data_IF_816341607548
#
_entry.id   IF_816341607548
#
_cell.length_a   1.000
_cell.length_b   1.000
_cell.length_c   1.000
_cell.angle_alpha   90.00
_cell.angle_beta   90.00
_cell.angle_gamma   90.00
#
_symmetry.space_group_name_H-M   'P 1'
#
loop_
_entity.id
_entity.type
_entity.pdbx_description
1 polymer ?
#
# COMPACT_ATOMS: atom_id res chain seq x y z
N UNK A 1 -34.76 -5.45 24.70
CA UNK A 1 -33.59 -3.92 25.55
C UNK A 1 -32.23 -5.03 25.44
N UNK A 2 -31.15 -4.91 24.95
CA UNK A 2 -30.49 -3.48 23.77
C UNK A 2 -29.06 -4.78 23.37
N UNK A 3 -29.09 -5.09 21.83
CA UNK A 3 -28.72 -3.39 20.87
C UNK A 3 -27.34 -3.51 21.23
N UNK A 4 -26.81 -4.36 20.13
CA UNK A 4 -25.16 -4.07 19.86
C UNK A 4 -24.88 -4.18 18.79
N UNK A 5 -25.20 -3.03 17.89
CA UNK A 5 -24.82 -3.03 16.09
C UNK A 5 -23.88 -3.54 15.72
N UNK A 6 -23.65 -5.26 15.02
CA UNK A 6 -22.67 -5.63 14.64
C UNK A 6 -22.33 -4.95 13.17
N UNK A 7 -21.86 -3.74 12.75
CA UNK A 7 -21.97 -3.37 11.28
C UNK A 7 -21.26 -4.14 10.51
N UNK A 8 -21.06 -4.82 10.00
CA UNK A 8 -20.51 -5.62 8.91
C UNK A 8 -19.73 -4.55 7.81
N UNK A 9 -18.17 -5.03 8.09
CA UNK A 9 -17.52 -4.27 7.22
C UNK A 9 -17.33 -5.33 5.90
N UNK A 10 -18.01 -5.63 4.92
CA UNK A 10 -18.05 -5.83 3.33
C UNK A 10 -17.06 -5.45 2.84
N UNK A 11 -15.82 -5.68 3.22
CA UNK A 11 -14.91 -5.21 1.64
C UNK A 11 -15.19 -6.03 0.60
N UNK A 12 -16.63 -5.47 -0.47
CA UNK A 12 -16.97 -5.67 -1.46
C UNK A 12 -15.32 -5.68 -2.39
N UNK A 13 -14.64 -6.47 -3.16
CA UNK A 13 -13.67 -6.15 -4.10
C UNK A 13 -14.28 -5.89 -4.92
N UNK A 14 -15.89 -6.05 -5.56
CA UNK A 14 -16.29 -5.10 -6.55
C UNK A 14 -16.15 -3.59 -6.32
N UNK A 15 -16.13 -2.92 -5.24
CA UNK A 15 -16.38 -2.12 -5.66
C UNK A 15 -14.23 -1.23 -5.49
N UNK A 16 -13.45 -2.04 -6.19
CA UNK A 16 -12.32 -1.71 -6.63
C UNK A 16 -12.89 -1.50 -7.87
N UNK A 17 -12.77 0.09 -8.82
CA UNK A 17 -12.99 -0.13 -9.66
C UNK A 17 -11.76 -0.66 -10.83
N UNK A 18 -11.67 -2.06 -11.18
CA UNK A 18 -10.96 -2.66 -11.88
C UNK A 18 -10.74 -1.42 -13.56
N UNK A 19 -10.09 -0.74 -13.22
CA UNK A 19 -9.80 -0.12 -14.35
C UNK A 19 -8.60 -1.38 -15.21
N UNK A 20 -9.19 -1.56 -16.70
CA UNK A 20 -8.48 -2.30 -16.90
C UNK A 20 -7.29 -1.95 -17.63
N UNK A 21 -6.69 -0.73 -17.80
CA UNK A 21 -5.64 0.09 -18.48
C UNK A 21 -4.89 0.23 -17.10
N UNK A 22 -4.81 -0.69 -16.02
CA UNK A 22 -3.95 -0.41 -14.94
C UNK A 22 -3.39 -1.54 -15.21
N UNK A 23 -3.48 -2.47 -15.95
CA UNK A 23 -2.88 -3.85 -16.07
C UNK A 23 -1.94 -3.99 -17.34
N UNK A 24 -0.80 -4.16 -17.49
CA UNK A 24 -0.31 -4.39 -19.12
C UNK A 24 -1.49 -5.78 -19.70
N UNK A 25 -1.25 -5.41 -21.03
CA UNK A 25 -1.97 -6.65 -22.53
C UNK A 25 -1.40 -7.86 -21.64
N UNK A 26 -2.08 -8.49 -21.75
CA UNK A 26 -2.23 -9.48 -20.79
C UNK A 26 -0.92 -10.89 -21.60
N UNK A 27 -0.18 -10.83 -22.00
CA UNK A 27 1.12 -11.60 -22.63
C UNK A 27 2.44 -11.67 -21.80
N UNK A 28 2.34 -10.67 -20.71
CA UNK A 28 3.74 -10.95 -20.27
C UNK A 28 3.45 -12.32 -18.73
N UNK A 29 4.37 -13.00 -18.93
CA UNK A 29 4.96 -13.91 -18.40
C UNK A 29 3.69 -14.88 -17.53
N UNK A 30 3.43 -16.48 -17.80
CA UNK A 30 3.29 -17.17 -16.92
C UNK A 30 3.74 -17.90 -16.28
N UNK A 31 3.76 -16.85 -15.20
CA UNK A 31 4.05 -16.91 -13.92
C UNK A 31 3.89 -18.17 -12.84
N UNK A 32 4.79 -18.99 -12.44
CA UNK A 32 4.51 -20.07 -11.07
C UNK A 32 3.55 -19.54 -10.07
N UNK A 33 1.82 -18.72 -9.96
CA UNK A 33 0.75 -18.58 -9.06
C UNK A 33 0.87 -20.03 -8.49
N UNK A 34 0.79 -20.14 -6.75
CA UNK A 34 -0.03 -21.16 -6.38
C UNK A 34 -1.70 -20.92 -6.43
N UNK A 35 -2.24 -21.33 -7.18
CA UNK A 35 -4.04 -21.40 -7.65
C UNK A 35 -4.08 -21.24 -6.13
N UNK A 36 -5.24 -19.61 -6.31
CA UNK A 36 -6.06 -19.14 -5.18
C UNK A 36 -5.01 -18.18 -4.11
N UNK A 37 -4.11 -18.13 -4.79
CA UNK A 37 -2.98 -16.90 -4.29
C UNK A 37 -3.69 -16.03 -4.64
N UNK A 38 -3.04 -14.44 -3.76
CA UNK A 38 -3.47 -13.31 -4.75
C UNK A 38 -2.32 -12.38 -4.13
N UNK A 39 -0.97 -11.53 -5.58
CA UNK A 39 -0.49 -10.37 -5.39
C UNK A 39 -1.40 -9.15 -6.09
N UNK A 40 -0.74 -8.48 -5.18
CA UNK A 40 -1.87 -6.87 -5.11
C UNK A 40 -0.16 -5.79 -5.36
N UNK A 41 -0.25 -5.07 -6.32
CA UNK A 41 0.62 -4.41 -5.91
C UNK A 41 0.11 -2.88 -5.85
N UNK A 42 0.23 -1.91 -4.74
CA UNK A 42 0.02 -0.90 -4.00
C UNK A 42 0.64 0.21 -4.64
N UNK A 43 0.29 1.18 -5.36
CA UNK A 43 1.49 2.60 -6.01
C UNK A 43 1.03 3.83 -5.15
N UNK A 44 1.93 4.14 -4.60
CA UNK A 44 1.59 5.56 -3.74
C UNK A 44 2.17 6.53 -4.78
N UNK A 45 1.52 7.65 -4.51
CA UNK A 45 2.49 8.79 -5.32
C UNK A 45 1.71 10.07 -4.55
N UNK A 46 2.07 11.50 -5.32
CA UNK A 46 2.17 12.59 -4.17
C UNK A 46 1.19 13.12 -5.28
N UNK A 47 1.36 12.96 -6.65
CA UNK A 47 1.14 14.20 -7.51
C UNK A 47 -0.78 13.96 -8.10
N UNK A 48 -1.11 14.82 -7.45
CA UNK A 48 -2.89 14.78 -8.08
C UNK A 48 -3.63 14.10 -9.12
N UNK A 49 -2.76 14.44 -9.98
CA UNK A 49 -2.97 14.29 -11.47
C UNK A 49 -1.95 12.96 -12.02
N UNK A 50 -1.71 12.07 -11.51
CA UNK A 50 -1.62 10.75 -12.06
C UNK A 50 -0.20 10.47 -12.70
N UNK A 51 0.64 11.52 -12.93
CA UNK A 51 1.74 11.99 -13.48
C UNK A 51 3.39 11.96 -13.06
N UNK A 52 3.14 12.15 -11.48
CA UNK A 52 4.38 11.84 -10.83
C UNK A 52 4.95 10.97 -10.03
N UNK A 53 6.61 10.97 -10.12
CA UNK A 53 6.79 9.61 -9.95
C UNK A 53 6.27 8.64 -8.44
N UNK A 54 6.75 7.36 -8.16
CA UNK A 54 5.72 6.77 -7.51
C UNK A 54 6.85 6.99 -5.95
N UNK A 55 6.27 7.25 -5.08
CA UNK A 55 6.83 7.71 -3.97
C UNK A 55 6.88 6.29 -3.34
N UNK A 56 6.11 4.83 -3.57
CA UNK A 56 5.45 3.54 -2.62
C UNK A 56 5.52 3.07 -3.51
N UNK A 57 5.61 1.85 -3.25
CA UNK A 57 5.73 0.45 -4.56
C UNK A 57 5.43 -0.70 -3.71
N UNK A 58 4.32 -1.13 -3.31
CA UNK A 58 4.44 -2.67 -2.35
C UNK A 58 3.82 -3.87 -2.67
N UNK A 59 3.94 -4.81 -3.08
CA UNK A 59 3.60 -6.11 -3.24
C UNK A 59 3.29 -6.78 -1.96
N UNK A 60 1.66 -6.87 -2.22
CA UNK A 60 1.13 -7.44 -1.31
C UNK A 60 0.48 -9.00 -1.78
N UNK A 61 1.12 -10.13 -1.49
CA UNK A 61 1.42 -11.07 -1.28
C UNK A 61 -0.29 -11.75 -0.44
N UNK A 62 -0.94 -12.23 -0.83
CA UNK A 62 -2.10 -13.15 0.18
C UNK A 62 -2.08 -14.82 -0.36
N UNK A 63 -1.73 -15.52 0.76
CA UNK A 63 -1.80 -16.87 0.44
C UNK A 63 -3.32 -17.57 -0.21
N UNK A 64 -3.21 -18.57 -1.01
CA UNK A 64 -4.75 -19.25 -0.83
C UNK A 64 -5.56 -19.60 0.17
N UNK A 65 -4.72 -19.64 1.14
CA UNK A 65 -5.97 -19.92 2.69
C UNK A 65 -6.56 -18.82 2.99
N UNK A 66 -5.85 -17.55 2.67
CA UNK A 66 -6.05 -16.26 3.36
C UNK A 66 -6.08 -15.77 4.30
N UNK A 67 -5.00 -16.85 4.91
CA UNK A 67 -4.85 -17.06 6.40
C UNK A 67 -3.60 -16.20 6.66
N UNK A 68 -2.46 -16.21 5.80
CA UNK A 68 -1.35 -15.43 5.70
C UNK A 68 -1.25 -14.49 4.70
N UNK A 69 -0.49 -12.89 5.07
CA UNK A 69 -0.22 -11.78 4.09
C UNK A 69 1.43 -11.31 4.52
N UNK A 70 1.91 -11.05 3.05
CA UNK A 70 2.79 -10.88 2.72
C UNK A 70 3.28 -9.40 2.35
N UNK A 71 3.87 -9.02 2.58
CA UNK A 71 3.89 -7.21 1.93
C UNK A 71 5.73 -6.65 1.92
N UNK A 72 5.95 -6.92 0.40
CA UNK A 72 7.50 -6.45 0.08
C UNK A 72 7.33 -5.33 -0.36
N UNK A 73 8.20 -4.21 0.44
CA UNK A 73 8.24 -2.81 -0.16
C UNK A 73 9.09 -3.25 -0.77
N UNK A 74 9.01 -2.04 -2.10
CA UNK A 74 10.20 -2.18 -3.55
C UNK A 74 10.49 -0.45 -2.67
N UNK A 75 11.66 -0.38 -2.45
CA UNK A 75 12.88 0.88 -3.17
C UNK A 75 12.57 1.55 -4.04
N UNK A 76 12.07 2.77 -3.65
CA UNK A 76 11.35 3.57 -5.25
C UNK A 76 12.87 3.96 -6.47
N UNK A 77 14.19 3.80 -5.80
CA UNK A 77 15.01 4.06 -6.32
C UNK A 77 16.07 2.87 -7.21
N UNK A 78 15.37 1.88 -7.24
CA UNK A 78 15.47 0.92 -7.43
C UNK A 78 15.85 1.08 -9.04
N UNK A 79 16.63 -0.21 -9.48
CA UNK A 79 17.21 0.21 -10.87
C UNK A 79 16.66 -1.13 -11.73
N UNK A 80 15.97 -0.46 -12.30
CA UNK A 80 14.76 -1.74 -13.43
C UNK A 80 14.75 -1.64 -15.05
N UNK A 81 14.45 -2.86 -15.57
CA UNK A 81 14.47 -2.54 -17.11
C UNK A 81 13.04 -1.74 -17.06
N UNK A 82 13.20 -0.62 -17.74
CA UNK A 82 12.51 0.50 -18.63
C UNK A 82 11.21 -0.48 -19.81
N UNK A 83 10.30 0.03 -20.28
CA UNK A 83 9.51 -0.15 -20.93
C UNK A 83 10.63 -0.20 -22.78
N UNK A 84 11.18 0.46 -22.50
CA UNK A 84 12.36 0.48 -23.66
C UNK A 84 13.67 -0.20 -23.67
N UNK A 85 13.57 -1.42 -22.80
CA UNK A 85 14.26 -2.34 -22.27
C UNK A 85 16.11 -1.40 -21.79
N UNK A 86 15.61 0.07 -21.55
CA UNK A 86 16.94 1.07 -20.65
C UNK A 86 16.78 0.82 -18.90
N UNK A 87 18.01 0.51 -18.78
CA UNK A 87 17.55 1.14 -16.92
C UNK A 87 16.89 2.35 -16.51
N UNK A 88 16.11 2.23 -15.33
CA UNK A 88 15.40 3.59 -14.85
C UNK A 88 15.17 3.11 -13.90
N UNK A 89 14.77 4.56 -12.91
CA UNK A 89 14.63 3.74 -11.45
C UNK A 89 13.04 3.38 -11.55
N UNK A 90 12.70 2.66 -10.53
CA UNK A 90 10.96 1.88 -10.66
C UNK A 90 10.20 2.81 -10.22
N UNK A 91 10.39 4.08 -9.31
CA UNK A 91 9.03 5.49 -9.40
C UNK A 91 9.32 6.01 -10.62
N UNK A 92 9.74 5.82 -11.60
CA UNK A 92 10.02 6.61 -12.67
C UNK A 92 8.79 5.61 -13.70
N UNK A 93 8.95 4.21 -13.77
CA UNK A 93 7.95 3.44 -14.43
C UNK A 93 6.79 3.92 -14.10
N UNK A 94 6.20 4.05 -13.54
CA UNK A 94 4.55 4.53 -12.85
C UNK A 94 4.68 6.35 -13.79
N UNK A 95 5.26 6.81 -13.63
CA UNK A 95 5.86 8.39 -14.47
C UNK A 95 6.06 8.07 -15.65
N UNK A 96 6.26 7.13 -16.15
CA UNK A 96 6.82 7.39 -17.94
C UNK A 96 5.65 6.41 -18.39
N UNK A 97 4.49 5.73 -17.72
CA UNK A 97 3.88 4.78 -18.76
C UNK A 97 2.67 4.05 -17.97
N UNK A 98 2.70 4.94 -16.34
CA UNK A 98 1.48 5.00 -15.43
C UNK A 98 1.54 3.27 -14.68
N UNK A 99 0.02 2.72 -14.41
CA UNK A 99 -0.11 1.44 -13.60
C UNK A 99 0.34 0.40 -14.19
N UNK A 100 0.35 0.45 -15.53
CA UNK A 100 0.80 -0.73 -16.82
C UNK A 100 2.29 -1.19 -16.56
N UNK A 101 2.86 0.23 -16.62
CA UNK A 101 4.61 0.10 -16.77
C UNK A 101 4.98 -0.61 -15.46
N UNK A 102 4.61 0.45 -14.23
CA UNK A 102 5.17 -0.14 -12.64
C UNK A 102 5.03 -1.64 -12.61
N UNK A 103 4.02 -1.90 -13.43
CA UNK A 103 3.32 -3.53 -13.02
C UNK A 103 4.22 -4.56 -13.76
N UNK A 104 4.41 -4.63 -14.99
CA UNK A 104 5.69 -4.91 -15.94
C UNK A 104 6.97 -4.85 -16.03
N UNK A 105 7.23 -3.94 -14.86
CA UNK A 105 8.90 -3.54 -14.00
C UNK A 105 8.68 -4.03 -12.99
N UNK A 106 7.59 -4.65 -11.66
CA UNK A 106 7.55 -5.22 -10.78
C UNK A 106 7.40 -6.86 -10.97
N UNK A 107 6.95 -7.24 -12.35
CA UNK A 107 6.63 -8.42 -12.57
C UNK A 107 7.79 -9.14 -13.04
N UNK A 108 8.56 -7.78 -13.86
CA UNK A 108 9.60 -8.26 -14.51
C UNK A 108 10.74 -8.39 -13.23
N UNK A 109 11.44 -7.77 -12.54
CA UNK A 109 11.60 -7.96 -11.11
C UNK A 109 11.76 -8.87 -10.78
N UNK A 110 10.27 -9.32 -10.08
CA UNK A 110 10.11 -10.43 -9.20
C UNK A 110 10.06 -11.77 -9.57
N UNK A 111 9.80 -11.89 -11.00
CA UNK A 111 9.23 -12.78 -11.77
C UNK A 111 8.28 -13.77 -10.94
N UNK A 112 7.26 -12.54 -10.65
CA UNK A 112 5.92 -12.87 -10.49
C UNK A 112 4.39 -12.43 -10.79
N UNK A 113 3.40 -12.79 -10.67
CA UNK A 113 2.16 -12.14 -11.70
C UNK A 113 1.51 -11.20 -10.42
N UNK A 114 1.04 -9.82 -10.99
CA UNK A 114 0.21 -9.25 -10.33
C UNK A 114 -1.28 -9.04 -10.76
N UNK A 115 -1.81 -9.36 -9.86
CA UNK A 115 -3.35 -9.83 -10.26
C UNK A 115 -4.13 -8.32 -10.47
N UNK A 116 -4.05 -7.48 -9.38
CA UNK A 116 -4.62 -6.28 -8.98
C UNK A 116 -3.87 -5.29 -8.72
N UNK A 117 -3.99 -3.92 -8.86
CA UNK A 117 -3.52 -3.01 -8.76
C UNK A 117 -4.30 -1.99 -7.65
N UNK A 118 -3.88 -1.34 -7.00
CA UNK A 118 -4.61 0.03 -6.46
C UNK A 118 -3.29 1.04 -6.41
N UNK A 119 -4.09 2.33 -6.63
CA UNK A 119 -3.22 3.44 -6.40
C UNK A 119 -3.91 4.35 -5.79
N UNK A 120 -2.78 4.62 -4.58
CA UNK A 120 -3.40 5.29 -3.31
C UNK A 120 -2.74 6.24 -3.26
N UNK A 121 -3.32 7.57 -2.96
CA UNK A 121 -2.81 9.06 -2.91
C UNK A 121 -2.63 9.31 -1.08
N UNK A 122 -2.02 9.48 -0.65
CA UNK A 122 -1.79 10.05 0.66
C UNK A 122 -3.30 10.51 1.12
N UNK A 123 -3.95 11.22 0.55
CA UNK A 123 -5.43 11.18 0.93
C UNK A 123 -6.20 10.40 0.46
N UNK A 124 -5.84 9.20 -0.20
CA UNK A 124 -6.94 8.34 -0.03
C UNK A 124 -6.47 6.94 0.98
N UNK A 125 -5.15 6.85 1.43
CA UNK A 125 -4.81 6.35 2.62
C UNK A 125 -5.35 6.46 3.88
N UNK A 126 -5.72 7.87 4.05
CA UNK A 126 -6.34 8.50 5.12
C UNK A 126 -8.19 8.04 5.20
N UNK A 127 -8.37 7.94 4.10
CA UNK A 127 -9.94 7.90 4.19
C UNK A 127 -9.89 6.06 3.79
N UNK A 128 -9.09 5.18 3.80
CA UNK A 128 -9.08 3.99 4.32
C UNK A 128 -8.54 3.71 5.34
N UNK A 129 -7.65 4.54 6.34
CA UNK A 129 -7.60 4.32 7.65
C UNK A 129 -9.13 4.55 8.56
N UNK A 130 -9.84 5.63 7.85
CA UNK A 130 -11.05 6.15 8.81
C UNK A 130 -12.17 4.77 8.85
N UNK A 131 -11.96 4.55 7.41
CA UNK A 131 -12.94 3.06 6.96
C UNK A 131 -12.25 1.86 8.19
N UNK A 132 -11.16 1.92 8.48
CA UNK A 132 -10.98 1.03 9.38
C UNK A 132 -10.82 1.07 10.82
N UNK A 133 -11.44 2.45 11.25
CA UNK A 133 -11.43 2.67 12.73
C UNK A 133 -10.12 3.13 13.29
N UNK A 134 -9.00 3.57 12.30
CA UNK A 134 -7.83 3.44 13.03
C UNK A 134 -6.64 2.78 12.36
N UNK A 135 -5.70 2.70 12.47
CA UNK A 135 -4.47 1.63 12.61
C UNK A 135 -3.50 1.70 13.57
N UNK A 136 -2.64 0.57 13.83
CA UNK A 136 -1.39 0.47 14.85
C UNK A 136 -0.24 1.05 13.83
N UNK A 137 0.64 1.78 14.50
CA UNK A 137 1.86 2.20 14.04
C UNK A 137 3.00 1.89 15.32
N UNK A 138 3.82 1.10 14.86
CA UNK A 138 5.22 1.23 15.91
C UNK A 138 6.16 2.43 15.74
N UNK A 139 5.69 3.77 16.62
CA UNK A 139 6.90 4.91 16.29
C UNK A 139 7.96 4.57 17.31
N UNK A 140 9.17 4.80 16.35
CA UNK A 140 10.23 4.67 17.05
C UNK A 140 11.17 5.96 17.94
N UNK A 141 10.73 7.07 17.42
CA UNK A 141 11.34 8.40 17.60
C UNK A 141 9.59 9.50 17.92
N UNK A 142 9.49 9.92 19.24
CA UNK A 142 8.96 10.71 19.24
C UNK A 142 8.85 12.25 18.38
N UNK A 143 7.90 12.62 17.52
CA UNK A 143 7.61 13.73 16.97
C UNK A 143 5.88 14.06 16.46
N UNK A 144 6.13 15.59 15.82
CA UNK A 144 4.87 16.08 15.59
C UNK A 144 5.10 16.54 14.38
N UNK A 145 3.57 16.78 13.63
CA UNK A 145 3.55 17.43 12.82
C UNK A 145 1.94 17.42 12.29
N UNK A 146 1.32 18.15 11.56
CA UNK A 146 0.37 18.89 11.13
C UNK A 146 -1.09 18.98 12.53
N UNK A 147 -0.20 19.34 13.29
CA UNK A 147 -1.31 20.07 14.28
C UNK A 147 -1.07 18.54 16.16
N UNK A 148 -0.65 17.69 15.52
CA UNK A 148 -0.95 15.71 16.18
C UNK A 148 0.80 15.85 17.12
N UNK A 149 0.85 15.19 17.83
CA UNK A 149 2.08 14.63 18.71
C UNK A 149 1.60 13.41 18.60
N UNK A 150 3.40 12.79 17.97
CA UNK A 150 3.04 11.23 18.02
C UNK A 150 4.18 10.99 19.37
N UNK A 151 3.95 10.20 19.97
CA UNK A 151 4.83 9.53 20.93
C UNK A 151 5.40 8.23 20.09
N UNK A 152 6.74 8.01 21.00
CA UNK A 152 7.17 7.03 20.69
C UNK A 152 6.40 5.64 21.58
N UNK A 153 6.34 5.02 20.52
CA UNK A 153 6.08 3.10 21.06
C UNK A 153 4.55 2.90 20.21
N UNK A 154 3.75 2.18 20.19
CA UNK A 154 3.08 1.60 19.88
C UNK A 154 1.55 2.62 19.98
N UNK A 155 0.99 3.45 18.68
CA UNK A 155 0.62 4.39 18.68
C UNK A 155 -0.58 3.91 17.78
N UNK A 156 -1.74 4.76 18.10
CA UNK A 156 -3.09 4.05 16.96
C UNK A 156 -3.17 5.69 15.77
N UNK A 157 -3.46 6.09 15.14
CA UNK A 157 -3.69 6.53 13.93
C UNK A 157 -5.10 6.65 13.09
N UNK A 158 -5.77 7.76 13.22
CA UNK A 158 -6.92 8.46 12.29
C UNK A 158 -6.18 8.61 10.68
N UNK A 159 -7.12 8.31 9.62
CA UNK A 159 -6.81 9.28 8.46
C UNK A 159 -6.00 10.04 8.51
N UNK A 160 -6.53 11.17 8.97
CA UNK A 160 -5.56 12.68 9.05
C UNK A 160 -4.26 12.07 10.01
N UNK A 161 -4.61 11.61 11.02
CA UNK A 161 -3.26 11.89 12.20
C UNK A 161 -2.05 11.23 11.38
N UNK A 162 -2.48 10.15 10.13
CA UNK A 162 -1.53 8.97 9.88
C UNK A 162 -0.50 9.72 8.41
N UNK A 163 -1.89 10.66 7.74
CA UNK A 163 -1.04 11.63 6.59
C UNK A 163 -0.56 12.82 7.61
N UNK A 164 -0.65 13.29 8.49
CA UNK A 164 0.52 14.40 9.16
C UNK A 164 1.53 13.49 9.44
N UNK A 165 1.30 12.06 10.10
CA UNK A 165 2.55 11.20 10.69
C UNK A 165 3.51 11.26 9.30
N UNK A 166 2.94 10.75 7.68
CA UNK A 166 3.87 10.59 7.07
C UNK A 166 4.20 12.07 6.39
N UNK A 167 3.31 12.83 6.25
CA UNK A 167 3.76 14.10 5.93
C UNK A 167 4.57 14.90 6.98
N UNK A 168 4.93 14.35 7.87
CA UNK A 168 6.73 14.89 8.75
C UNK A 168 7.25 14.67 8.16
N UNK A 169 8.27 15.69 7.50
CA UNK A 169 9.42 16.09 6.44
C UNK A 169 10.50 16.08 7.91
N UNK A 170 11.39 15.83 7.50
CA UNK A 170 12.67 15.55 8.74
C UNK A 170 13.25 17.24 8.89
N UNK A 171 13.61 17.73 10.26
CA UNK A 171 13.30 19.04 10.57
C UNK A 171 15.21 18.80 11.52
N UNK A 172 15.27 17.75 12.32
CA UNK A 172 16.78 17.54 13.16
C UNK A 172 17.08 16.36 12.86
N UNK A 173 18.80 16.05 13.55
CA UNK A 173 18.89 15.01 13.30
C UNK A 173 17.95 13.73 14.30
N UNK A 174 17.68 13.18 14.31
CA UNK A 174 16.74 12.25 14.99
C UNK A 174 15.08 12.32 14.76
N UNK A 175 14.93 12.78 13.49
CA UNK A 175 13.39 12.58 13.11
C UNK A 175 13.56 11.13 12.12
N UNK A 176 12.00 10.55 12.07
CA UNK A 176 11.88 9.80 11.04
C UNK A 176 11.83 10.23 9.57
N UNK A 177 12.02 9.26 8.60
CA UNK A 177 12.24 9.69 7.11
C UNK A 177 11.06 9.83 6.35
N UNK A 178 10.35 10.43 5.62
CA UNK A 178 8.66 9.68 5.62
C UNK A 178 9.14 8.90 4.53
N UNK A 179 9.61 8.46 4.08
CA UNK A 179 9.18 7.24 3.62
C UNK A 179 9.49 5.97 4.48
N UNK A 180 9.71 5.83 5.37
CA UNK A 180 9.94 5.33 6.88
C UNK A 180 8.48 5.21 7.17
N UNK A 181 7.91 6.80 7.59
CA UNK A 181 6.48 6.94 8.26
C UNK A 181 5.84 6.44 7.28
N UNK A 182 5.49 6.68 6.27
CA UNK A 182 4.66 5.38 5.23
C UNK A 182 4.73 4.10 5.06
N UNK A 183 5.80 3.44 5.20
CA UNK A 183 5.82 2.12 5.85
C UNK A 183 5.63 1.50 7.10
N UNK A 184 5.73 2.60 7.88
CA UNK A 184 5.30 1.94 9.27
C UNK A 184 3.17 2.42 9.02
N UNK A 185 2.66 3.20 8.83
CA UNK A 185 1.46 3.79 8.47
C UNK A 185 0.99 2.16 7.40
N UNK A 186 1.60 1.72 6.67
CA UNK A 186 1.13 0.70 5.82
C UNK A 186 0.81 -0.61 6.17
N UNK A 187 2.03 -0.72 7.10
CA UNK A 187 2.29 -1.77 7.99
C UNK A 187 1.07 -1.98 9.17
N UNK A 188 0.50 -0.89 9.74
CA UNK A 188 -0.54 -0.71 10.24
C UNK A 188 -1.76 -0.62 9.82
N UNK A 189 -1.67 -0.65 8.14
CA UNK A 189 -3.15 -0.67 7.56
C UNK A 189 -2.97 -2.20 7.32
N UNK A 190 -2.48 -3.29 6.75
CA UNK A 190 -2.31 -4.50 6.93
C UNK A 190 -2.78 -5.38 7.81
N UNK A 191 -2.23 -4.80 9.17
CA UNK A 191 -2.35 -5.26 10.54
C UNK A 191 -4.00 -5.25 11.03
N UNK A 192 -4.38 -3.99 10.53
CA UNK A 192 -5.82 -3.46 10.60
C UNK A 192 -6.69 -4.52 10.41
N UNK A 193 -6.15 -4.65 8.71
CA UNK A 193 -7.30 -5.45 7.72
C UNK A 193 -7.18 -7.19 8.37
N UNK A 194 -5.98 -7.36 8.99
CA UNK A 194 -5.94 -8.46 9.24
C UNK A 194 -6.68 -9.42 10.83
N UNK A 195 -6.79 -7.93 11.40
CA UNK A 195 -7.20 -8.02 12.91
C UNK A 195 -8.27 -7.88 12.54
N UNK A 196 -9.00 -6.76 12.06
CA UNK A 196 -10.86 -6.56 11.35
C UNK A 196 -10.73 -8.16 10.86
N UNK A 197 -9.80 -8.46 10.15
CA UNK A 197 -10.14 -9.77 9.89
C UNK A 197 -10.74 -11.23 10.59
N UNK A 198 -10.58 -10.78 11.88
CA UNK A 198 -11.28 -11.81 12.38
C UNK A 198 -13.12 -12.89 12.95
N UNK A 199 -13.20 -11.63 11.32
CA UNK A 199 -14.79 -12.45 10.85
C UNK A 199 -14.26 -13.06 9.97
N UNK A 200 -13.24 -13.83 9.66
CA UNK A 200 -13.18 -15.03 9.14
C UNK A 200 -13.29 -16.21 9.34
N UNK A 201 -14.05 -16.47 10.59
CA UNK A 201 -14.98 -17.38 11.35
C UNK A 201 -15.92 -18.22 10.29
N UNK A 202 -16.07 -19.33 9.94
CA UNK A 202 -16.61 -20.15 8.83
C UNK A 202 -18.21 -20.33 10.07
N UNK A 203 -19.16 -19.59 9.34
CA UNK A 203 -20.83 -20.14 9.47
C UNK A 203 -21.06 -20.54 7.95
#
# INVERSE_FOLDING_TARGET
MAGAAIGSLWLSVSGIQRDPTLLPARDAIEAPGTPGSLNLLLIGTDARDRRGDANVLLVVHVDASRQQVHVLSLPRDLLVDGADGTPARLSRTYAAGGAAAAVDAVERLLGIRIDHVALTWLDGMSRLIDLLGRVPVDNPVESRGGGFAFPRGRITLSGEEALAFVRQGPAAPGELDPAESERLVLQGIVERLLTSGSLLDPG
#
